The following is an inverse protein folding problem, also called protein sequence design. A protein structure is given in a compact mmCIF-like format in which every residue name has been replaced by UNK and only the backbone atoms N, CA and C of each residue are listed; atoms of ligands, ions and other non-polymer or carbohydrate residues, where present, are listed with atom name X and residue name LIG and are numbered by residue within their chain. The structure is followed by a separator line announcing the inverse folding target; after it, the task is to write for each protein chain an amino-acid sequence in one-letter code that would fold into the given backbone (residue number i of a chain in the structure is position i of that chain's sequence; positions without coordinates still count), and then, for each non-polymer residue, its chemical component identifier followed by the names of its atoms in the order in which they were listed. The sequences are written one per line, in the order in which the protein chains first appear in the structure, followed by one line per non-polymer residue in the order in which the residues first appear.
data_IF_900541282685
#
_entry.id   IF_900541282685
#
_cell.length_a   1.000
_cell.length_b   1.000
_cell.length_c   1.000
_cell.angle_alpha   90.00
_cell.angle_beta   90.00
_cell.angle_gamma   90.00
#
_symmetry.space_group_name_H-M   'P 1'
#
loop_
_entity.id
_entity.type
_entity.pdbx_description
1 polymer ?
#
# COMPACT_ATOMS: atom_id res chain seq x y z
N UNK A 1 15.94 28.41 23.95
CA UNK A 1 16.45 27.34 22.78
C UNK A 1 15.78 28.59 21.99
N UNK A 2 14.30 28.75 21.18
CA UNK A 2 13.85 29.45 20.09
C UNK A 2 14.54 31.21 20.06
N UNK A 3 13.99 31.35 20.89
CA UNK A 3 15.00 33.48 21.14
C UNK A 3 16.72 33.22 20.45
N UNK A 4 17.20 32.01 21.14
CA UNK A 4 18.77 31.93 20.99
C UNK A 4 18.75 31.71 19.12
N UNK A 5 18.09 30.59 18.74
CA UNK A 5 18.48 30.11 17.34
C UNK A 5 17.99 31.00 16.33
N UNK A 6 16.72 32.09 16.42
CA UNK A 6 16.44 33.26 16.28
C UNK A 6 17.68 34.23 15.77
N UNK A 7 18.18 34.44 17.21
CA UNK A 7 19.45 35.69 16.89
C UNK A 7 20.45 34.68 16.45
N UNK A 8 20.85 33.74 16.30
CA UNK A 8 21.98 32.63 15.46
C UNK A 8 21.55 32.99 14.08
N UNK A 9 20.50 32.45 13.38
CA UNK A 9 20.02 32.79 12.54
C UNK A 9 20.46 33.86 11.68
N UNK A 10 19.53 35.17 12.05
CA UNK A 10 19.61 36.39 11.94
C UNK A 10 20.84 37.03 11.82
N UNK A 11 21.99 36.67 12.58
CA UNK A 11 23.43 36.27 12.86
C UNK A 11 23.82 36.06 11.37
N UNK A 12 23.54 34.96 11.28
CA UNK A 12 24.35 33.72 9.60
C UNK A 12 23.76 34.47 8.72
N UNK A 13 22.51 34.90 8.46
CA UNK A 13 22.36 35.41 7.57
C UNK A 13 23.00 36.92 7.15
N UNK A 14 23.69 37.56 8.01
CA UNK A 14 23.96 38.57 8.11
C UNK A 14 25.51 38.66 7.53
N UNK A 15 26.52 39.14 7.53
CA UNK A 15 28.24 39.44 6.53
C UNK A 15 28.73 38.68 7.96
N UNK A 16 28.37 37.50 8.90
CA UNK A 16 29.25 37.18 10.14
C UNK A 16 30.72 36.81 9.32
N UNK A 17 31.73 37.15 10.20
CA UNK A 17 33.14 36.48 9.94
C UNK A 17 32.98 35.07 10.10
N UNK A 18 33.97 34.28 9.53
CA UNK A 18 34.14 33.01 9.55
C UNK A 18 34.00 32.19 11.07
N UNK A 19 34.71 32.87 11.80
CA UNK A 19 35.05 32.07 12.90
C UNK A 19 33.89 32.31 13.71
N UNK A 20 33.20 34.05 13.93
CA UNK A 20 31.60 33.87 14.18
C UNK A 20 30.52 32.97 14.15
N UNK A 21 31.19 32.54 12.45
CA UNK A 21 30.30 31.46 11.73
C UNK A 21 30.10 30.34 12.37
N UNK A 22 31.36 29.29 12.90
CA UNK A 22 31.70 28.56 12.95
C UNK A 22 31.10 28.69 14.37
N UNK A 23 31.62 29.42 15.51
CA UNK A 23 31.17 29.58 16.90
C UNK A 23 29.56 29.53 17.20
N UNK A 24 28.88 30.06 16.32
CA UNK A 24 27.39 30.05 16.44
C UNK A 24 27.32 28.70 15.70
N UNK A 25 27.06 28.45 14.37
CA UNK A 25 26.87 26.33 14.16
C UNK A 25 27.41 25.25 15.38
N UNK A 26 28.35 25.72 16.05
CA UNK A 26 28.62 25.18 17.41
C UNK A 26 27.79 25.24 18.85
N UNK A 27 27.05 26.36 18.77
CA UNK A 27 26.20 26.29 20.02
C UNK A 27 24.97 25.94 19.40
N UNK A 28 24.28 26.08 18.02
CA UNK A 28 23.45 24.89 17.09
C UNK A 28 23.45 23.35 17.50
N UNK A 29 24.74 22.91 17.71
CA UNK A 29 24.76 21.25 18.17
C UNK A 29 24.88 21.04 19.52
N UNK A 30 25.65 22.42 20.59
CA UNK A 30 25.15 22.14 22.15
C UNK A 30 23.69 21.93 22.19
N UNK A 31 23.06 22.58 21.36
CA UNK A 31 21.60 23.28 22.22
C UNK A 31 20.78 21.98 21.36
N UNK A 32 21.50 21.27 20.41
CA UNK A 32 20.46 20.24 19.91
C UNK A 32 20.80 18.80 20.97
N UNK A 33 22.04 18.76 21.30
CA UNK A 33 22.34 17.77 22.15
C UNK A 33 21.96 18.11 23.81
N UNK A 34 22.04 18.96 24.11
CA UNK A 34 20.40 19.54 25.24
C UNK A 34 19.29 19.19 25.35
N UNK A 35 18.64 19.36 23.87
CA UNK A 35 16.98 19.93 24.02
C UNK A 35 16.92 19.07 22.09
N UNK A 36 17.07 17.83 21.77
CA UNK A 36 17.13 18.14 20.25
C UNK A 36 16.09 18.41 20.01
N UNK A 37 14.84 17.35 20.35
CA UNK A 37 13.33 18.18 20.34
C UNK A 37 13.31 19.49 19.90
N UNK A 38 13.21 20.11 20.93
CA UNK A 38 13.13 21.78 20.72
C UNK A 38 14.09 22.73 19.91
N UNK A 39 14.99 22.15 19.45
CA UNK A 39 15.49 22.90 17.95
C UNK A 39 15.43 22.21 16.77
N UNK A 40 14.77 21.16 16.73
CA UNK A 40 14.64 20.39 15.86
C UNK A 40 12.84 21.40 15.37
N UNK A 41 12.13 21.52 16.23
CA UNK A 41 10.93 22.13 16.35
C UNK A 41 11.23 23.70 15.52
N UNK A 42 12.51 24.70 16.16
CA UNK A 42 12.26 25.93 16.12
C UNK A 42 12.54 25.89 14.50
N UNK A 43 14.02 24.80 14.03
CA UNK A 43 14.24 24.92 12.73
C UNK A 43 13.43 24.68 11.80
N UNK A 44 11.82 23.79 11.85
CA UNK A 44 11.03 23.80 11.06
C UNK A 44 9.87 24.64 10.86
N UNK A 45 9.71 25.96 11.90
CA UNK A 45 9.01 27.17 12.00
C UNK A 45 9.70 28.21 10.86
N UNK A 46 10.89 27.99 10.31
CA UNK A 46 11.60 28.88 8.80
C UNK A 46 10.85 28.61 7.55
N UNK A 47 10.85 29.06 6.75
CA UNK A 47 10.21 29.40 5.43
C UNK A 47 10.97 27.94 4.80
N UNK A 48 10.16 27.25 3.42
CA UNK A 48 10.63 26.24 2.57
C UNK A 48 10.24 26.95 1.13
N UNK A 49 11.13 26.86 0.74
CA UNK A 49 12.59 26.10 0.81
C UNK A 49 13.75 26.73 1.67
N UNK A 50 14.53 26.00 2.62
CA UNK A 50 15.49 26.36 3.45
C UNK A 50 16.23 27.16 2.52
N UNK A 51 17.10 28.12 3.03
CA UNK A 51 17.87 29.39 2.56
C UNK A 51 19.35 28.53 3.09
N UNK A 52 20.23 28.88 2.42
CA UNK A 52 22.00 28.37 2.36
C UNK A 52 22.15 28.65 4.05
N UNK A 53 21.45 29.80 5.12
CA UNK A 53 21.78 29.34 6.32
C UNK A 53 21.35 28.30 7.25
N UNK A 54 20.28 28.26 6.82
CA UNK A 54 19.14 27.36 7.44
C UNK A 54 19.83 26.02 7.20
N UNK A 55 20.35 25.52 5.94
CA UNK A 55 21.09 24.51 5.22
C UNK A 55 21.96 24.00 6.22
N UNK A 56 23.07 25.42 6.91
CA UNK A 56 24.08 25.15 7.63
C UNK A 56 23.48 24.42 8.99
N UNK A 57 22.00 25.42 9.72
CA UNK A 57 22.24 25.25 10.76
C UNK A 57 21.29 23.81 10.94
N UNK A 58 20.58 23.06 10.11
CA UNK A 58 20.31 21.94 10.23
C UNK A 58 21.24 20.71 9.86
N UNK A 59 22.68 21.05 9.20
CA UNK A 59 24.24 20.30 9.21
C UNK A 59 24.92 20.32 10.49
N UNK A 60 25.01 21.27 11.63
CA UNK A 60 25.17 21.45 12.75
C UNK A 60 24.02 20.79 13.65
N UNK A 61 22.97 21.06 13.45
CA UNK A 61 21.97 19.98 14.76
C UNK A 61 22.57 18.73 14.06
N UNK A 62 22.56 18.06 13.68
CA UNK A 62 22.90 16.96 12.79
C UNK A 62 24.59 16.56 13.10
N UNK A 63 25.20 17.20 13.21
CA UNK A 63 26.98 17.33 13.45
C UNK A 63 27.31 15.80 14.21
N UNK A 64 26.27 15.62 14.98
CA UNK A 64 26.52 14.47 15.89
C UNK A 64 25.90 13.24 16.03
N UNK A 65 26.70 12.02 16.23
CA UNK A 65 26.13 10.91 16.41
C UNK A 65 25.06 10.52 17.44
N UNK A 66 25.68 10.97 18.23
CA UNK A 66 24.87 10.45 19.67
C UNK A 66 23.42 11.02 20.07
N UNK A 67 22.78 12.27 19.09
CA UNK A 67 21.98 12.76 19.02
C UNK A 67 20.98 12.13 17.93
N UNK A 68 21.73 11.41 16.43
CA UNK A 68 20.47 11.12 15.31
C UNK A 68 19.73 10.34 15.63
N UNK A 69 19.91 9.51 16.84
CA UNK A 69 18.63 9.11 16.90
C UNK A 69 16.98 9.50 17.15
N UNK A 70 17.68 10.53 18.11
CA UNK A 70 16.47 11.50 19.20
C UNK A 70 15.76 12.74 17.66
N UNK A 71 17.03 13.08 16.69
CA UNK A 71 16.77 14.04 15.80
C UNK A 71 15.94 13.40 14.48
N UNK A 72 16.80 11.87 14.43
CA UNK A 72 16.03 11.55 13.42
C UNK A 72 13.74 10.73 14.08
N UNK A 73 13.93 10.13 15.26
CA UNK A 73 12.65 10.32 15.86
C UNK A 73 11.62 11.62 15.40
N UNK A 74 12.60 12.51 16.26
CA UNK A 74 11.40 13.74 16.39
C UNK A 74 10.92 13.99 14.53
N UNK A 75 11.74 13.83 13.45
CA UNK A 75 11.67 14.08 12.06
C UNK A 75 10.61 13.14 12.08
N UNK A 76 10.82 12.23 12.18
CA UNK A 76 9.90 10.85 11.78
C UNK A 76 8.36 11.18 12.64
N UNK A 77 7.74 11.89 13.49
CA UNK A 77 7.17 12.31 14.11
C UNK A 77 6.17 13.32 13.06
N UNK A 78 6.90 13.99 12.81
CA UNK A 78 6.66 15.73 12.14
C UNK A 78 6.01 15.10 10.77
N UNK A 79 7.06 14.12 10.32
CA UNK A 79 6.84 13.20 8.77
C UNK A 79 5.81 12.53 8.68
N UNK A 80 5.24 12.08 9.76
CA UNK A 80 3.91 10.84 9.77
C UNK A 80 2.67 11.84 9.70
N UNK A 81 2.67 13.35 9.64
CA UNK A 81 1.76 14.13 9.35
C UNK A 81 1.29 14.24 8.14
N UNK A 82 0.10 14.54 7.40
CA UNK A 82 -0.26 14.99 6.39
C UNK A 82 -0.01 16.48 6.12
N UNK A 83 0.79 16.94 5.21
CA UNK A 83 0.65 18.21 4.31
C UNK A 83 -0.57 19.11 3.96
N UNK A 84 -1.15 20.03 4.75
CA UNK A 84 -2.47 21.18 4.28
C UNK A 84 -3.60 20.90 4.92
N UNK A 85 -3.38 19.57 6.03
CA UNK A 85 -4.69 19.53 6.62
C UNK A 85 -4.72 20.35 7.98
N UNK A 86 -5.68 21.73 8.31
CA UNK A 86 -5.46 22.34 9.13
C UNK A 86 -5.55 21.40 10.57
N UNK A 87 -4.29 21.17 11.50
CA UNK A 87 -4.51 20.29 12.53
C UNK A 87 -4.73 21.20 13.61
N UNK A 88 -6.70 20.76 14.04
CA UNK A 88 -6.92 21.19 15.43
C UNK A 88 -6.03 20.41 16.25
N UNK A 89 -5.00 21.13 17.03
CA UNK A 89 -3.91 20.85 18.30
C UNK A 89 -3.74 21.71 18.95
N UNK A 90 -4.19 22.35 20.02
CA UNK A 90 -3.79 23.05 20.96
C UNK A 90 -3.42 24.21 20.99
N UNK A 91 -4.36 25.49 21.23
CA UNK A 91 -4.23 26.27 21.75
C UNK A 91 -2.80 26.73 23.04
N UNK A 92 -1.93 27.28 21.78
CA UNK A 92 -0.78 27.96 22.64
C UNK A 92 -0.25 29.12 21.64
N UNK A 93 -0.50 30.47 21.17
CA UNK A 93 -0.11 31.52 20.60
C UNK A 93 1.07 31.32 20.09
N UNK A 94 1.32 30.94 19.06
CA UNK A 94 2.85 31.55 18.35
C UNK A 94 2.50 32.23 17.16
N UNK A 95 3.05 33.50 16.48
CA UNK A 95 2.60 33.97 15.17
C UNK A 95 2.59 33.95 14.15
N UNK A 96 1.27 33.40 13.92
CA UNK A 96 1.10 33.12 12.28
C UNK A 96 1.52 34.09 11.41
N UNK A 97 2.06 34.29 10.44
CA UNK A 97 2.30 35.11 8.90
C UNK A 97 0.97 34.15 8.53
N UNK A 98 -0.16 35.26 7.36
CA UNK A 98 -0.96 34.42 6.40
C UNK A 98 -0.63 33.52 5.34
N UNK A 99 -1.36 32.33 5.75
CA UNK A 99 -1.45 30.73 4.83
C UNK A 99 -0.96 29.64 5.80
N UNK A 100 -1.51 29.66 6.68
CA UNK A 100 -1.78 28.00 7.50
C UNK A 100 -1.83 26.86 6.80
N UNK A 101 -1.59 26.76 5.86
CA UNK A 101 -1.48 24.54 5.64
C UNK A 101 -0.39 24.39 5.75
N UNK A 102 -0.50 23.12 6.67
CA UNK A 102 0.40 22.38 7.31
C UNK A 102 1.75 21.95 6.56
N UNK A 103 2.65 22.90 6.23
CA UNK A 103 4.40 22.14 5.89
C UNK A 103 4.57 21.39 6.48
N UNK A 104 4.65 21.59 7.73
CA UNK A 104 5.93 20.90 8.17
C UNK A 104 6.03 19.57 8.36
N UNK A 105 5.60 18.37 7.73
CA UNK A 105 5.45 17.64 6.69
C UNK A 105 6.35 17.59 5.45
N UNK A 106 6.45 18.62 4.73
CA UNK A 106 7.34 19.18 3.87
C UNK A 106 8.89 20.02 4.36
N UNK A 107 8.61 20.17 4.90
CA UNK A 107 10.01 20.78 5.92
C UNK A 107 11.05 19.86 5.95
N UNK A 108 9.88 18.42 6.96
CA UNK A 108 10.73 17.64 7.76
C UNK A 108 11.51 16.72 6.46
N UNK A 109 10.65 16.59 5.05
CA UNK A 109 11.36 16.20 3.94
C UNK A 109 12.45 16.60 3.41
N UNK A 110 12.60 18.11 3.48
CA UNK A 110 13.82 19.12 3.10
C UNK A 110 14.75 18.72 4.32
N UNK A 111 14.28 18.76 5.46
CA UNK A 111 15.47 18.48 6.49
C UNK A 111 16.35 16.99 6.40
N UNK A 112 15.65 15.96 5.89
CA UNK A 112 16.39 15.17 5.46
C UNK A 112 17.11 14.64 4.55
N UNK A 113 16.60 15.56 3.27
CA UNK A 113 17.48 15.77 2.41
C UNK A 113 19.32 16.67 2.91
N UNK A 114 18.89 17.05 3.84
CA UNK A 114 20.05 17.57 4.15
C UNK A 114 21.09 16.82 5.54
N UNK A 115 20.14 15.81 6.46
CA UNK A 115 20.79 15.13 7.70
C UNK A 115 21.00 13.92 6.95
N UNK A 116 20.32 13.22 6.36
CA UNK A 116 20.85 11.95 5.40
C UNK A 116 21.99 11.56 4.99
N UNK A 117 22.54 12.53 4.48
CA UNK A 117 24.49 12.52 3.69
C UNK A 117 24.97 12.62 4.57
N UNK A 118 24.91 13.01 6.16
CA UNK A 118 25.64 13.47 7.25
C UNK A 118 25.97 12.09 7.44
N UNK A 119 27.34 11.44 7.21
CA UNK A 119 27.93 10.32 8.19
C UNK A 119 27.73 9.64 9.26
N UNK A 120 27.68 10.68 10.27
CA UNK A 120 26.54 10.39 11.34
C UNK A 120 26.06 9.90 11.64
N UNK A 121 24.54 9.70 10.80
CA UNK A 121 23.11 9.43 11.29
C UNK A 121 23.42 7.90 10.24
N UNK A 122 24.38 7.22 9.51
CA UNK A 122 24.24 6.37 9.12
C UNK A 122 23.35 5.09 9.96
N UNK A 123 24.12 5.34 11.35
CA UNK A 123 23.67 3.75 12.56
C UNK A 123 22.44 4.08 12.75
N UNK A 124 21.96 5.45 12.97
CA UNK A 124 20.50 5.74 13.36
C UNK A 124 19.31 5.34 12.42
N UNK A 125 19.75 5.79 11.12
CA UNK A 125 19.00 5.25 9.62
C UNK A 125 18.86 3.90 9.61
N UNK A 126 19.95 3.09 9.36
CA UNK A 126 19.04 1.68 9.70
C UNK A 126 18.09 1.37 10.69
N UNK A 127 18.47 1.97 12.12
CA UNK A 127 16.91 1.63 13.07
C UNK A 127 16.19 2.13 12.61
N UNK A 128 15.49 2.89 12.15
CA UNK A 128 14.53 3.97 11.38
C UNK A 128 14.26 3.66 10.32
N UNK A 129 14.71 2.60 9.19
CA UNK A 129 14.54 2.91 7.79
C UNK A 129 13.33 2.65 7.39
N UNK A 130 12.52 1.13 7.93
CA UNK A 130 11.41 1.03 7.72
C UNK A 130 10.27 2.05 7.84
N UNK A 131 10.45 2.92 8.78
CA UNK A 131 9.75 3.77 9.43
C UNK A 131 9.67 5.14 8.42
N UNK A 132 11.24 5.44 7.71
CA UNK A 132 11.20 6.44 7.62
C UNK A 132 10.88 6.09 5.71
N UNK A 133 10.85 5.05 5.38
CA UNK A 133 11.24 4.40 4.30
C UNK A 133 9.64 4.98 3.60
N UNK A 134 8.70 4.12 4.48
CA UNK A 134 6.92 4.22 4.79
C UNK A 134 6.91 5.58 4.80
N UNK A 135 7.09 6.07 5.71
CA UNK A 135 6.69 7.95 5.58
C UNK A 135 7.06 8.55 4.80
N UNK A 136 8.38 8.33 4.21
CA UNK A 136 8.61 9.23 2.79
C UNK A 136 7.74 9.14 1.14
N UNK A 137 7.72 7.66 1.73
CA UNK A 137 6.43 6.75 0.47
C UNK A 137 5.25 7.83 0.96
N UNK A 138 4.49 8.11 1.66
CA UNK A 138 2.90 8.35 1.67
C UNK A 138 3.15 9.76 1.93
N UNK A 139 4.45 10.76 2.07
CA UNK A 139 4.94 12.23 1.58
C UNK A 139 4.93 12.01 0.40
N UNK A 140 5.17 11.37 -0.76
CA UNK A 140 5.48 11.60 -2.02
C UNK A 140 4.01 11.43 -2.99
N UNK A 141 3.28 10.58 -1.95
CA UNK A 141 2.12 10.49 -2.36
C UNK A 141 1.22 11.58 -2.19
N UNK A 142 0.73 12.56 -0.78
CA UNK A 142 0.57 13.30 -0.10
C UNK A 142 0.61 14.79 -1.37
N UNK A 143 2.40 14.91 -1.50
CA UNK A 143 2.71 15.96 -1.94
C UNK A 143 2.81 16.05 -3.89
N UNK A 144 2.14 15.18 -4.27
CA UNK A 144 1.42 14.74 -5.38
C UNK A 144 -0.12 15.25 -6.12
N UNK A 145 -0.42 14.72 -4.96
CA UNK A 145 -2.11 14.70 -4.98
C UNK A 145 -2.13 16.21 -4.60
N UNK A 146 -1.42 16.59 -3.45
CA UNK A 146 -1.34 18.57 -3.47
C UNK A 146 -1.12 19.35 -4.67
N UNK A 147 -0.62 18.99 -5.80
CA UNK A 147 0.41 19.55 -6.62
C UNK A 147 -1.40 20.27 -8.01
N UNK A 148 -2.23 19.30 -7.98
CA UNK A 148 -3.75 19.58 -8.40
C UNK A 148 -4.08 21.40 -8.09
N UNK A 149 -3.54 21.60 -7.14
CA UNK A 149 -3.41 23.20 -6.81
C UNK A 149 -2.49 24.20 -6.95
N UNK A 150 -0.75 23.84 -7.42
CA UNK A 150 0.10 24.59 -7.37
C UNK A 150 1.34 24.03 -8.24
N UNK A 151 1.73 24.99 -9.15
CA UNK A 151 2.15 24.33 -10.06
C UNK A 151 4.02 23.90 -9.89
N UNK A 152 4.74 25.02 -8.09
CA UNK A 152 6.21 25.12 -8.74
C UNK A 152 6.46 24.72 -7.31
N UNK A 153 6.08 23.37 -7.17
CA UNK A 153 6.63 22.94 -5.54
C UNK A 153 7.97 21.64 -5.80
N UNK A 154 9.10 21.61 -5.43
CA UNK A 154 10.27 20.90 -4.96
C UNK A 154 9.66 19.53 -4.44
N UNK A 155 10.28 18.35 -5.20
CA UNK A 155 9.94 17.44 -4.54
C UNK A 155 10.46 16.81 -3.45
N UNK A 156 10.91 17.64 -2.42
CA UNK A 156 11.56 17.18 -1.29
C UNK A 156 11.77 15.57 -0.82
N UNK A 157 9.92 15.09 -0.70
CA UNK A 157 10.26 13.79 -0.23
C UNK A 157 11.01 12.94 -0.82
N UNK A 158 10.76 13.22 -2.60
CA UNK A 158 11.56 12.34 -3.34
C UNK A 158 12.90 12.27 -3.40
N UNK A 159 13.51 13.35 -2.85
CA UNK A 159 14.82 13.88 -2.90
C UNK A 159 15.47 13.50 -1.78
N UNK A 160 14.37 13.36 -0.23
CA UNK A 160 14.80 12.62 0.86
C UNK A 160 14.68 10.81 0.83
N UNK A 161 13.87 10.36 -0.05
CA UNK A 161 13.86 8.83 -0.54
C UNK A 161 14.99 8.26 -0.69
N UNK A 162 15.70 9.30 -2.14
CA UNK A 162 17.01 8.44 -2.91
C UNK A 162 18.24 9.25 -1.27
N UNK A 163 18.15 10.17 -0.63
CA UNK A 163 19.15 10.05 -0.01
C UNK A 163 18.82 9.12 1.44
N UNK A 164 17.91 8.67 1.53
CA UNK A 164 17.83 7.63 2.42
C UNK A 164 18.21 6.23 1.94
N UNK A 165 17.83 5.91 0.81
CA UNK A 165 19.10 4.64 -0.21
C UNK A 165 20.02 5.14 -0.51
N UNK A 166 20.75 6.01 -0.53
CA UNK A 166 22.18 6.09 -0.60
C UNK A 166 22.56 6.39 0.46
N UNK A 167 21.88 6.87 1.54
CA UNK A 167 22.51 6.70 3.00
C UNK A 167 22.38 4.84 3.79
N UNK A 168 21.85 4.55 3.24
CA UNK A 168 21.19 2.71 3.60
C UNK A 168 22.23 2.11 2.65
N UNK A 169 23.33 2.37 1.68
CA UNK A 169 24.20 1.70 1.08
C UNK A 169 23.15 0.78 -0.28
N UNK A 170 22.39 1.81 -0.54
CA UNK A 170 21.48 1.32 -1.51
C UNK A 170 21.31 1.62 -2.92
N UNK A 171 22.68 2.46 -3.41
CA UNK A 171 23.12 3.47 -4.62
C UNK A 171 22.01 3.19 -5.46
N UNK A 172 22.39 1.32 -5.91
CA UNK A 172 22.19 0.52 -6.94
C UNK A 172 20.55 0.64 -7.19
N UNK A 173 19.71 0.70 -5.87
CA UNK A 173 18.32 0.84 -5.93
C UNK A 173 18.20 2.09 -7.04
N UNK A 174 18.85 3.35 -6.40
CA UNK A 174 18.22 4.66 -7.02
C UNK A 174 18.67 4.90 -8.27
N UNK A 175 19.89 3.89 -8.61
CA UNK A 175 20.33 3.97 -10.34
C UNK A 175 19.56 3.17 -11.05
N UNK A 176 18.93 2.04 -10.46
CA UNK A 176 17.82 1.09 -11.76
C UNK A 176 16.54 1.75 -11.18
N UNK A 177 16.05 2.22 -10.33
CA UNK A 177 14.67 3.44 -10.44
C UNK A 177 15.15 4.95 -11.34
N UNK A 178 16.38 5.43 -11.48
CA UNK A 178 16.66 5.95 -12.07
C UNK A 178 16.19 5.96 -13.28
N UNK A 179 16.83 4.60 -14.11
CA UNK A 179 16.92 3.94 -15.30
C UNK A 179 15.25 3.71 -15.64
N UNK A 180 14.58 3.29 -14.72
CA UNK A 180 13.28 2.88 -15.18
C UNK A 180 11.94 4.38 -15.45
N UNK A 181 12.93 5.48 -15.37
CA UNK A 181 12.40 6.99 -14.94
C UNK A 181 11.16 7.10 -14.42
N UNK A 182 11.42 6.23 -12.99
CA UNK A 182 10.44 6.36 -11.82
C UNK A 182 10.38 7.60 -11.39
N UNK A 183 11.16 8.52 -11.03
CA UNK A 183 11.26 9.67 -10.02
C UNK A 183 11.31 10.82 -11.24
N UNK A 184 10.77 10.87 -12.59
CA UNK A 184 10.00 11.76 -12.89
C UNK A 184 8.44 11.42 -13.30
N UNK A 185 8.55 10.31 -12.90
CA UNK A 185 6.98 9.80 -13.73
C UNK A 185 5.85 10.18 -11.44
N UNK A 186 6.84 10.14 -10.50
CA UNK A 186 6.32 10.34 -9.57
C UNK A 186 5.70 11.75 -9.52
N UNK A 187 5.88 12.95 -10.52
CA UNK A 187 5.18 14.02 -10.67
C UNK A 187 3.52 14.09 -11.61
N UNK A 188 3.34 12.91 -12.19
CA UNK A 188 1.80 12.16 -13.12
C UNK A 188 1.07 11.95 -11.40
N UNK A 189 -0.18 12.65 -11.59
CA UNK A 189 -1.46 12.31 -11.32
C UNK A 189 -1.55 10.86 -11.04
N UNK A 190 -0.89 10.14 -11.98
CA UNK A 190 -2.03 8.69 -12.12
C UNK A 190 -0.77 7.60 -12.11
N UNK A 191 0.12 7.96 -11.29
CA UNK A 191 1.62 7.48 -11.34
C UNK A 191 1.70 7.03 -9.85
N UNK A 192 1.26 6.96 -8.98
CA UNK A 192 1.66 6.84 -7.37
C UNK A 192 1.48 5.70 -6.97
N UNK A 193 0.70 5.02 -7.75
CA UNK A 193 0.69 3.10 -7.15
C UNK A 193 1.20 2.93 -7.63
N UNK A 194 1.70 2.95 -9.19
CA UNK A 194 2.54 2.33 -9.74
C UNK A 194 4.43 2.65 -9.27
N UNK A 195 4.39 3.73 -8.92
CA UNK A 195 5.36 4.20 -8.50
C UNK A 195 5.99 3.73 -7.16
N UNK A 196 4.97 3.34 -6.65
CA UNK A 196 5.15 2.58 -5.16
C UNK A 196 5.17 0.87 -5.12
N UNK A 197 4.85 0.99 -6.43
CA UNK A 197 4.89 -0.51 -6.76
C UNK A 197 6.53 -0.90 -7.43
N UNK A 198 7.03 0.08 -8.16
CA UNK A 198 8.19 -0.12 -8.58
C UNK A 198 9.36 0.05 -7.56
N UNK A 199 9.08 1.14 -6.54
CA UNK A 199 9.92 1.12 -5.37
C UNK A 199 10.18 -0.65 -4.73
N UNK A 200 9.26 -0.78 -4.54
CA UNK A 200 9.13 -1.92 -3.52
C UNK A 200 9.84 -3.19 -4.37
N UNK A 201 9.24 -3.54 -5.85
CA UNK A 201 9.92 -4.05 -6.37
C UNK A 201 11.63 -3.97 -6.42
N UNK A 202 11.88 -2.87 -6.68
CA UNK A 202 13.02 -2.91 -7.12
C UNK A 202 14.24 -2.65 -6.26
N UNK A 203 13.56 -2.71 -4.85
CA UNK A 203 14.09 -2.84 -3.75
C UNK A 203 14.27 -4.35 -3.26
N UNK A 204 13.20 -5.27 -3.56
CA UNK A 204 12.87 -6.99 -3.60
C UNK A 204 14.06 -7.47 -4.41
N UNK A 205 13.60 -7.03 -5.69
CA UNK A 205 14.81 -7.50 -6.58
C UNK A 205 16.72 -7.00 -6.22
N UNK A 206 16.77 -6.36 -5.36
CA UNK A 206 17.93 -6.29 -5.21
C UNK A 206 18.82 -6.49 -3.30
N UNK A 207 18.00 -7.55 -2.73
CA UNK A 207 17.80 -8.42 -1.56
C UNK A 207 18.32 -7.42 -0.52
N UNK A 208 17.76 -6.18 -0.42
CA UNK A 208 18.33 -4.98 0.45
C UNK A 208 17.98 -5.22 2.21
N UNK A 209 19.11 -4.78 2.70
CA UNK A 209 19.26 -5.75 3.60
C UNK A 209 18.38 -5.56 4.87
N UNK A 210 17.55 -4.64 4.67
CA UNK A 210 16.63 -4.23 5.91
C UNK A 210 14.76 -4.62 5.44
N UNK A 211 15.39 -5.61 4.80
CA UNK A 211 13.83 -6.42 4.18
C UNK A 211 13.60 -7.04 5.71
N UNK A 212 14.14 -7.69 6.80
CA UNK A 212 12.65 -8.46 7.52
C UNK A 212 12.53 -7.16 8.63
N UNK A 213 13.00 -6.14 8.94
CA UNK A 213 12.42 -4.98 9.66
C UNK A 213 11.72 -4.72 9.05
N UNK A 214 11.32 -4.33 7.59
CA UNK A 214 10.61 -3.79 6.80
C UNK A 214 9.08 -4.39 6.65
N UNK A 215 9.42 -6.04 6.40
CA UNK A 215 8.35 -6.67 6.32
C UNK A 215 7.44 -6.55 7.71
N UNK A 216 8.20 -6.70 8.73
CA UNK A 216 7.99 -7.22 10.34
C UNK A 216 6.91 -5.62 10.14
N UNK A 217 7.58 -4.88 9.88
CA UNK A 217 6.83 -3.33 10.22
C UNK A 217 5.75 -3.09 9.51
N UNK A 218 5.59 -3.39 7.73
CA UNK A 218 3.96 -3.72 6.84
C UNK A 218 3.43 -4.52 7.53
N UNK A 219 3.36 -5.87 8.38
CA UNK A 219 2.24 -6.35 9.25
C UNK A 219 1.83 -5.77 10.29
N UNK A 220 3.12 -4.88 10.95
CA UNK A 220 2.27 -4.65 12.18
C UNK A 220 1.93 -3.66 11.35
N UNK A 221 1.81 -2.76 11.06
CA UNK A 221 0.60 -1.65 10.09
C UNK A 221 -0.31 -1.84 9.48
N UNK A 222 -0.29 -3.37 8.88
CA UNK A 222 -1.61 -3.32 8.28
C UNK A 222 -2.31 -4.51 9.07
N UNK A 223 -1.90 -4.97 10.63
CA UNK A 223 -3.07 -5.48 11.62
C UNK A 223 -2.94 -4.31 12.62
N UNK A 224 -2.77 -3.22 12.51
CA UNK A 224 -2.93 -2.03 13.73
C UNK A 224 -4.20 -0.85 12.75
N UNK A 225 -4.13 -1.19 11.20
CA UNK A 225 -5.10 -0.67 10.65
C UNK A 225 -4.48 0.93 9.70
N UNK A 226 -4.43 1.50 8.76
CA UNK A 226 -3.87 2.85 8.43
C UNK A 226 -4.22 3.77 9.10
N UNK A 227 -3.23 4.62 9.04
CA UNK A 227 -3.68 6.06 10.07
C UNK A 227 -4.88 6.55 9.29
N UNK A 228 -5.25 6.67 7.77
CA UNK A 228 -5.90 7.03 7.18
C UNK A 228 -6.39 5.92 6.49
N UNK A 229 -7.64 6.06 5.51
CA UNK A 229 -7.96 5.35 4.51
C UNK A 229 -6.97 4.97 3.06
N UNK A 230 -6.46 6.37 2.40
CA UNK A 230 -5.70 6.36 1.65
C UNK A 230 -4.01 6.22 1.92
N UNK A 231 -4.30 5.66 3.11
CA UNK A 231 -2.31 5.37 3.72
C UNK A 231 -2.73 3.69 3.34
N UNK A 232 -3.47 3.63 2.93
CA UNK A 232 -3.85 1.52 3.27
C UNK A 232 -3.18 1.04 1.94
N UNK A 233 -3.99 1.33 0.89
CA UNK A 233 -3.33 1.29 -0.66
C UNK A 233 -1.69 1.39 -0.68
N UNK A 234 -1.12 2.58 -0.28
CA UNK A 234 0.58 2.33 -0.39
C UNK A 234 1.33 1.56 0.48
N UNK A 235 0.86 1.10 1.92
CA UNK A 235 1.02 -0.21 2.39
C UNK A 235 0.71 -1.49 2.00
N UNK A 236 -0.39 -1.76 1.65
CA UNK A 236 -0.85 -3.30 0.60
C UNK A 236 0.16 -3.36 -0.24
N UNK A 237 0.20 -2.68 -1.66
CA UNK A 237 1.39 -2.27 -2.34
C UNK A 237 2.63 -2.93 -1.73
N UNK A 238 3.05 -2.10 -1.05
CA UNK A 238 4.42 -2.48 -0.87
C UNK A 238 4.57 -4.24 0.39
N UNK A 239 3.78 -4.47 1.03
CA UNK A 239 3.50 -5.61 1.71
C UNK A 239 3.30 -6.29 0.52
N UNK A 240 2.61 -6.44 -0.25
CA UNK A 240 2.10 -7.56 -1.49
C UNK A 240 3.49 -7.82 -2.18
N UNK A 241 4.20 -6.57 -2.26
CA UNK A 241 5.50 -7.12 -3.52
C UNK A 241 6.26 -7.53 -2.61
N UNK A 242 6.87 -6.73 -1.44
CA UNK A 242 8.36 -7.52 -0.69
C UNK A 242 7.47 -9.01 -0.48
N UNK A 243 6.39 -9.87 -0.28
CA UNK A 243 5.82 -11.10 -0.04
C UNK A 243 6.05 -11.71 -1.54
N UNK A 244 6.42 -11.02 -2.73
CA UNK A 244 7.52 -11.96 -4.01
C UNK A 244 8.65 -12.82 -3.53
N UNK A 245 8.92 -11.68 -2.15
CA UNK A 245 10.64 -12.60 -2.54
C UNK A 245 10.20 -14.07 -1.16
N UNK A 246 8.82 -14.48 -0.81
CA UNK A 246 8.54 -15.06 0.23
C UNK A 246 7.75 -16.01 -0.17
N UNK A 247 7.78 -16.76 -0.93
CA UNK A 247 7.44 -18.03 -1.13
C UNK A 247 8.20 -19.15 -0.56
N UNK A 248 7.38 -19.50 0.95
CA UNK A 248 7.45 -20.74 1.29
C UNK A 248 6.06 -21.43 1.33
N UNK A 249 6.58 -22.93 1.27
CA UNK A 249 5.42 -23.62 1.39
C UNK A 249 5.62 -24.48 2.87
N UNK A 250 4.97 -24.46 3.53
CA UNK A 250 3.45 -23.80 3.93
C UNK A 250 3.43 -21.89 4.17
N UNK A 251 2.73 -21.09 3.58
CA UNK A 251 2.41 -19.80 3.02
C UNK A 251 1.89 -19.54 4.32
N UNK A 252 2.46 -18.24 5.41
CA UNK A 252 1.93 -18.04 6.73
C UNK A 252 0.95 -17.97 6.38
N UNK A 253 0.02 -18.34 7.67
CA UNK A 253 -1.39 -18.37 8.16
C UNK A 253 -1.54 -16.81 8.15
N UNK A 254 -1.12 -16.35 9.05
CA UNK A 254 -0.70 -14.97 9.64
C UNK A 254 -0.93 -13.86 8.38
N UNK A 255 -0.48 -14.00 7.43
CA UNK A 255 -0.48 -13.30 5.87
C UNK A 255 -2.32 -13.05 5.19
N UNK A 256 -2.29 -14.72 5.08
CA UNK A 256 -3.12 -14.81 4.41
C UNK A 256 -4.77 -14.46 5.38
N UNK A 257 -5.10 -14.47 6.55
CA UNK A 257 -5.38 -13.59 6.95
C UNK A 257 -5.71 -11.91 7.15
N UNK A 258 -4.89 -11.20 6.75
CA UNK A 258 -4.77 -9.92 5.88
C UNK A 258 -5.41 -10.36 4.63
N UNK A 259 -4.97 -10.85 3.80
CA UNK A 259 -5.87 -10.98 2.30
C UNK A 259 -6.72 -11.03 2.33
N UNK A 260 -7.16 -12.03 3.16
CA UNK A 260 -8.65 -13.12 3.43
C UNK A 260 -9.85 -11.73 3.75
N UNK A 261 -9.31 -10.83 4.71
CA UNK A 261 -10.33 -8.90 5.28
C UNK A 261 -9.85 -8.59 3.90
N UNK A 262 -8.98 -8.00 3.03
CA UNK A 262 -8.91 -7.04 2.22
C UNK A 262 -9.89 -7.82 0.72
N UNK A 263 -10.15 -9.07 0.48
CA UNK A 263 -10.86 -9.26 -0.08
C UNK A 263 -12.09 -8.21 -1.06
N UNK A 264 -13.15 -7.88 0.52
CA UNK A 264 -14.66 -7.29 0.43
C UNK A 264 -13.83 -5.61 1.19
N UNK A 265 -12.55 -5.18 0.90
CA UNK A 265 -12.26 -3.82 0.81
C UNK A 265 -13.27 -2.79 0.53
N UNK A 266 -13.28 -1.87 0.96
CA UNK A 266 -14.71 -0.67 0.77
C UNK A 266 -13.24 0.04 -0.92
N UNK A 267 -12.23 -0.01 -0.57
CA UNK A 267 -11.50 0.73 -1.91
C UNK A 267 -11.30 -0.69 -2.84
N UNK A 268 -11.71 -0.63 -4.14
CA UNK A 268 -11.54 -1.96 -5.04
C UNK A 268 -10.01 -1.47 -5.31
N UNK A 269 -8.95 -0.93 -5.43
CA UNK A 269 -7.50 -1.39 -5.13
C UNK A 269 -7.24 -1.94 -4.47
N UNK A 270 -7.38 -1.86 -3.14
CA UNK A 270 -7.28 -2.78 -2.03
C UNK A 270 -7.53 -4.19 -2.28
N UNK A 271 -8.90 -4.43 -2.71
CA UNK A 271 -9.21 -5.49 -2.76
C UNK A 271 -8.78 -6.38 -4.05
N UNK A 272 -8.45 -5.68 -5.15
CA UNK A 272 -8.12 -6.29 -6.47
C UNK A 272 -6.36 -6.71 -6.10
N UNK A 273 -5.53 -5.81 -5.17
CA UNK A 273 -4.60 -6.71 -4.68
C UNK A 273 -4.41 -7.79 -4.03
N UNK A 274 -5.64 -7.73 -3.10
CA UNK A 274 -5.06 -8.81 -2.06
C UNK A 274 -5.49 -10.09 -3.10
N UNK A 275 -7.14 -9.94 -3.81
CA UNK A 275 -7.25 -11.01 -4.69
C UNK A 275 -6.29 -11.44 -6.18
N UNK A 276 -5.44 -10.36 -6.13
CA UNK A 276 -4.09 -10.83 -7.16
C UNK A 276 -3.01 -11.57 -6.17
N UNK A 277 -2.84 -11.25 -4.93
CA UNK A 277 -1.59 -11.95 -4.29
C UNK A 277 -1.56 -12.91 -4.02
N UNK A 278 -3.76 -13.26 -3.85
CA UNK A 278 -3.76 -14.76 -3.08
C UNK A 278 -3.84 -15.69 -4.98
N UNK A 279 -4.36 -15.47 -5.68
CA UNK A 279 -4.41 -15.81 -7.11
C UNK A 279 -2.10 -16.30 -7.19
N UNK A 280 -1.25 -15.20 -6.91
CA UNK A 280 -0.24 -15.56 -7.39
C UNK A 280 0.27 -16.58 -6.25
N UNK A 281 -0.44 -16.92 -4.84
CA UNK A 281 0.18 -17.53 -4.02
C UNK A 281 -0.52 -19.00 -3.82
N UNK A 282 -1.38 -19.02 -5.31
CA UNK A 282 -2.33 -20.40 -4.89
C UNK A 282 -1.58 -21.79 -5.19
N UNK A 283 -0.45 -21.67 -5.24
CA UNK A 283 0.41 -22.87 -5.33
C UNK A 283 0.97 -23.22 -4.21
N UNK A 284 1.26 -22.50 -3.00
CA UNK A 284 1.54 -22.67 -1.75
C UNK A 284 0.54 -22.27 -1.22
N UNK A 285 -0.77 -22.41 -1.02
CA UNK A 285 -1.51 -22.02 -0.19
C UNK A 285 -1.97 -24.07 -0.19
N UNK A 286 -1.46 -24.86 0.73
CA UNK A 286 -2.12 -25.99 0.51
C UNK A 286 -2.96 -26.55 1.83
N UNK A 287 -2.63 -25.65 3.10
CA UNK A 287 -4.24 -26.16 3.59
C UNK A 287 -5.19 -25.72 3.00
N UNK A 288 -6.42 -26.65 3.24
CA UNK A 288 -8.19 -26.71 2.79
C UNK A 288 -8.73 -25.97 3.49
N UNK A 289 -8.86 -25.92 5.06
CA UNK A 289 -9.12 -24.66 5.49
C UNK A 289 -8.73 -23.43 5.19
N UNK A 290 -8.05 -23.22 5.00
CA UNK A 290 -7.11 -21.71 4.58
C UNK A 290 -7.96 -21.15 3.21
N UNK A 291 -7.46 -22.91 1.82
CA UNK A 291 -8.58 -22.20 0.86
C UNK A 291 -9.65 -22.02 0.78
N UNK A 292 -10.44 -23.01 2.05
CA UNK A 292 -12.00 -22.61 2.04
C UNK A 292 -12.38 -21.44 2.48
N UNK A 293 -11.58 -20.63 3.64
CA UNK A 293 -11.88 -19.34 4.31
C UNK A 293 -11.97 -18.16 2.97
N UNK A 294 -10.73 -18.42 1.83
CA UNK A 294 -10.30 -17.47 1.01
C UNK A 294 -11.27 -17.88 -0.34
N UNK A 295 -11.68 -18.49 -0.05
CA UNK A 295 -13.14 -19.36 -1.37
C UNK A 295 -14.22 -17.94 -1.06
N UNK A 296 -14.54 -18.51 0.25
CA UNK A 296 -16.13 -18.11 0.91
C UNK A 296 -15.82 -16.46 1.05
N UNK A 297 -14.61 -15.61 0.85
CA UNK A 297 -14.27 -13.91 1.29
C UNK A 297 -14.32 -14.11 -0.50
N UNK A 298 -13.99 -14.76 -1.42
CA UNK A 298 -13.67 -14.64 -2.94
C UNK A 298 -15.22 -14.19 -3.67
N UNK A 299 -16.25 -15.54 -2.79
CA UNK A 299 -17.26 -15.33 -3.36
C UNK A 299 -18.05 -14.42 -2.74
N UNK A 300 -18.06 -13.63 -2.03
CA UNK A 300 -18.67 -12.53 -0.96
C UNK A 300 -17.92 -10.92 -1.96
N UNK A 301 -16.86 -10.89 -2.74
CA UNK A 301 -16.02 -9.89 -4.09
C UNK A 301 -16.97 -9.86 -5.04
N UNK A 302 -18.16 -10.46 -5.58
CA UNK A 302 -18.79 -10.89 -6.62
C UNK A 302 -20.05 -9.78 -6.63
N UNK A 303 -20.22 -9.59 -5.23
CA UNK A 303 -21.45 -8.76 -4.45
C UNK A 303 -20.97 -6.97 -4.74
N UNK A 304 -19.65 -6.87 -5.17
CA UNK A 304 -19.08 -5.51 -5.00
C UNK A 304 -19.20 -4.66 -6.50
N UNK A 305 -19.30 -3.45 -6.05
CA UNK A 305 -19.98 -2.11 -7.07
C UNK A 305 -18.89 -2.21 -8.00
N UNK A 306 -18.06 -2.11 -8.21
CA UNK A 306 -17.07 -2.37 -9.06
C UNK A 306 -16.16 -3.48 -9.96
N UNK A 307 -17.07 -3.32 -10.87
CA UNK A 307 -16.55 -4.45 -12.21
C UNK A 307 -15.68 -5.04 -12.03
N UNK A 308 -14.52 -4.45 -12.26
CA UNK A 308 -12.98 -4.46 -11.96
C UNK A 308 -12.28 -5.73 -11.11
N UNK A 309 -12.88 -5.61 -10.08
CA UNK A 309 -12.89 -6.32 -8.33
C UNK A 309 -13.56 -7.75 -8.68
N UNK A 310 -14.89 -7.65 -9.42
CA UNK A 310 -15.45 -8.88 -9.19
C UNK A 310 -14.82 -9.84 -10.82
N UNK A 311 -14.30 -9.17 -11.97
CA UNK A 311 -13.80 -9.97 -12.69
C UNK A 311 -12.27 -10.62 -11.98
N UNK A 312 -11.47 -9.31 -11.31
CA UNK A 312 -10.35 -10.39 -10.79
C UNK A 312 -10.67 -11.50 -9.56
N UNK A 313 -11.83 -11.38 -8.72
CA UNK A 313 -12.48 -12.07 -7.98
C UNK A 313 -12.32 -13.42 -8.81
N UNK A 314 -13.23 -13.58 -9.93
CA UNK A 314 -13.68 -14.72 -11.04
C UNK A 314 -12.20 -15.31 -11.39
N UNK A 315 -11.31 -14.69 -11.46
CA UNK A 315 -10.02 -15.25 -12.25
C UNK A 315 -9.56 -15.73 -10.46
N UNK A 316 -9.17 -15.12 -9.29
CA UNK A 316 -8.48 -15.68 -8.25
C UNK A 316 -9.46 -17.01 -8.21
N UNK A 317 -10.49 -16.81 -8.30
CA UNK A 317 -11.13 -18.14 -7.67
C UNK A 317 -10.80 -19.65 -8.60
N UNK A 318 -11.33 -19.34 -9.87
CA UNK A 318 -10.69 -20.35 -10.95
C UNK A 318 -9.66 -20.59 -10.68
N UNK A 319 -8.34 -19.87 -9.99
CA UNK A 319 -6.76 -20.70 -9.53
C UNK A 319 -7.39 -21.38 -8.22
N UNK A 320 -7.82 -21.57 -7.38
CA UNK A 320 -7.87 -22.19 -6.11
C UNK A 320 -9.13 -22.91 -6.20
N UNK A 321 -9.89 -22.81 -7.18
CA UNK A 321 -10.54 -24.11 -7.19
C UNK A 321 -10.02 -25.81 -7.72
N UNK A 322 -8.98 -25.76 -8.75
CA UNK A 322 -8.02 -26.88 -8.44
C UNK A 322 -7.42 -26.89 -8.09
N UNK A 323 -7.52 -27.08 -6.26
CA UNK A 323 -6.72 -27.22 -5.19
C UNK A 323 -7.69 -27.90 -4.14
N UNK A 324 -9.31 -28.36 -4.59
CA UNK A 324 -9.72 -28.99 -3.54
C UNK A 324 -9.91 -30.26 -4.04
N UNK A 325 -10.28 -30.64 -3.00
CA UNK A 325 -10.93 -32.14 -2.84
C UNK A 325 -12.17 -32.47 -3.20
N UNK A 326 -12.74 -33.66 -3.49
CA UNK A 326 -14.14 -33.96 -3.80
C UNK A 326 -14.99 -33.13 -2.49
N UNK A 327 -14.94 -33.89 -1.28
CA UNK A 327 -15.63 -33.38 -0.23
C UNK A 327 -15.73 -31.93 -0.57
N UNK A 328 -14.98 -31.31 0.04
CA UNK A 328 -14.60 -29.61 0.18
C UNK A 328 -15.20 -28.93 -1.08
N UNK A 329 -14.90 -29.54 -2.33
CA UNK A 329 -15.46 -28.88 -3.99
C UNK A 329 -17.10 -29.27 -3.27
N UNK A 330 -17.84 -30.26 -2.71
CA UNK A 330 -18.93 -30.52 -2.93
C UNK A 330 -20.08 -29.43 -1.42
N UNK A 331 -18.97 -29.35 -0.69
CA UNK A 331 -19.51 -28.58 0.53
C UNK A 331 -19.80 -27.38 -0.05
N UNK A 332 -18.92 -26.68 -1.11
CA UNK A 332 -19.25 -25.23 -1.42
C UNK A 332 -19.57 -24.88 -2.45
N UNK A 333 -19.92 -26.54 -3.36
CA UNK A 333 -20.46 -26.16 -4.73
C UNK A 333 -21.78 -25.25 -4.87
N UNK A 334 -22.79 -25.21 -3.69
CA UNK A 334 -23.74 -24.50 -4.04
C UNK A 334 -23.53 -22.96 -3.31
N UNK A 335 -22.87 -22.88 -2.80
CA UNK A 335 -22.45 -21.59 -2.07
C UNK A 335 -21.70 -20.84 -3.58
N UNK A 336 -20.55 -21.50 -4.55
CA UNK A 336 -19.86 -21.19 -5.22
C UNK A 336 -21.21 -20.69 -6.54
N UNK A 337 -22.27 -21.88 -6.97
CA UNK A 337 -23.45 -21.54 -7.58
C UNK A 337 -24.46 -20.64 -7.55
N UNK A 338 -24.45 -20.26 -6.38
CA UNK A 338 -25.30 -19.08 -5.66
C UNK A 338 -24.70 -18.02 -6.20
N UNK A 339 -22.84 -17.56 -5.42
CA UNK A 339 -22.49 -16.63 -6.01
C UNK A 339 -22.36 -15.90 -7.20
N UNK A 340 -22.73 -16.68 -8.41
CA UNK A 340 -22.82 -16.21 -9.72
C UNK A 340 -24.56 -15.94 -10.22
N UNK A 341 -25.33 -15.74 -9.31
CA UNK A 341 -26.77 -15.58 -9.43
C UNK A 341 -27.02 -13.49 -9.24
N UNK A 342 -26.19 -12.92 -8.56
CA UNK A 342 -26.04 -11.74 -8.40
C UNK A 342 -25.30 -11.09 -9.95
N UNK A 343 -24.22 -11.56 -10.30
CA UNK A 343 -23.62 -11.18 -11.50
C UNK A 343 -24.68 -11.07 -13.19
N UNK A 344 -25.49 -12.36 -12.75
CA UNK A 344 -26.55 -12.55 -14.14
C UNK A 344 -27.69 -11.87 -13.57
N UNK A 345 -27.90 -10.96 -12.80
CA UNK A 345 -29.34 -10.52 -12.72
C UNK A 345 -29.18 -9.01 -13.33
N UNK A 346 -27.79 -8.61 -13.20
CA UNK A 346 -27.43 -7.31 -13.88
C UNK A 346 -26.11 -6.98 -14.47
N UNK A 347 -26.18 -8.31 -15.01
CA UNK A 347 -25.00 -8.96 -16.46
C UNK A 347 -25.50 -7.68 -17.54
N UNK A 348 -24.32 -6.70 -17.60
CA UNK A 348 -24.40 -6.48 -19.05
C UNK A 348 -23.38 -7.62 -19.91
N UNK A 349 -24.00 -8.13 -21.24
CA UNK A 349 -23.37 -8.79 -21.97
C UNK A 349 -21.72 -9.04 -21.90
N UNK A 350 -20.91 -7.89 -21.71
CA UNK A 350 -19.53 -8.08 -21.58
C UNK A 350 -19.31 -8.38 -20.09
N UNK A 351 -20.07 -8.45 -19.28
CA UNK A 351 -19.48 -9.38 -18.04
C UNK A 351 -19.47 -10.54 -18.36
N UNK A 352 -20.72 -11.33 -18.74
CA UNK A 352 -20.56 -12.42 -19.51
C UNK A 352 -20.03 -13.08 -20.38
N UNK A 353 -19.13 -12.01 -21.28
CA UNK A 353 -18.20 -12.44 -22.35
C UNK A 353 -16.55 -12.41 -21.29
N UNK A 354 -16.82 -11.44 -20.49
CA UNK A 354 -15.25 -11.49 -19.40
C UNK A 354 -15.22 -13.56 -18.91
N UNK A 355 -16.16 -13.31 -18.16
CA UNK A 355 -16.55 -14.88 -17.78
C UNK A 355 -16.28 -15.90 -18.03
N UNK A 356 -17.41 -15.87 -19.52
CA UNK A 356 -16.87 -16.92 -20.40
C UNK A 356 -14.97 -16.87 -20.83
N UNK A 357 -14.54 -16.14 -21.30
CA UNK A 357 -13.31 -15.77 -21.59
C UNK A 357 -12.19 -16.70 -20.78
N UNK A 358 -12.76 -16.13 -19.88
CA UNK A 358 -11.66 -16.67 -17.96
C UNK A 358 -12.45 -17.81 -17.95
N UNK A 359 -13.10 -18.28 -17.90
CA UNK A 359 -13.39 -19.55 -17.52
C UNK A 359 -13.80 -20.91 -18.90
N UNK A 360 -13.09 -20.20 -19.76
CA UNK A 360 -13.14 -20.92 -20.90
C UNK A 360 -14.68 -21.74 -21.74
N UNK A 361 -15.67 -20.74 -21.35
CA UNK A 361 -16.82 -21.41 -21.92
C UNK A 361 -17.44 -21.40 -23.05
N UNK A 362 -18.06 -22.16 -23.79
CA UNK A 362 -18.17 -22.77 -25.16
C UNK A 362 -19.40 -21.43 -25.00
N UNK A 363 -19.29 -20.12 -25.65
CA UNK A 363 -19.89 -18.63 -25.51
C UNK A 363 -20.81 -18.97 -26.91
N UNK A 364 -20.99 -19.62 -27.75
CA UNK A 364 -21.48 -19.27 -29.09
C UNK A 364 -22.82 -19.09 -29.17
N UNK A 365 -23.70 -19.69 -28.11
CA UNK A 365 -25.13 -19.76 -28.08
C UNK A 365 -25.92 -18.54 -27.35
N UNK A 366 -25.35 -18.48 -26.25
CA UNK A 366 -25.56 -17.51 -25.13
C UNK A 366 -25.95 -16.23 -25.21
N UNK A 367 -25.19 -15.80 -26.29
CA UNK A 367 -25.14 -13.98 -26.77
C UNK A 367 -25.87 -13.57 -27.66
N UNK A 368 -26.35 -14.51 -28.33
CA UNK A 368 -26.35 -14.52 -29.33
C UNK A 368 -28.43 -14.06 -29.53
N UNK A 369 -29.08 -14.24 -28.31
CA UNK A 369 -30.41 -13.76 -28.21
C UNK A 369 -30.44 -12.56 -27.27
N UNK A 370 -31.27 -11.69 -27.78
CA UNK A 370 -31.81 -9.97 -27.10
C UNK A 370 -32.42 -10.26 -25.57
N UNK A 371 -32.65 -11.47 -25.40
CA UNK A 371 -32.55 -11.96 -23.73
C UNK A 371 -32.32 -13.32 -23.78
N UNK A 372 -30.70 -13.20 -22.44
CA UNK A 372 -30.24 -13.94 -22.31
C UNK A 372 -30.97 -14.83 -21.39
N UNK A 373 -31.69 -16.42 -21.72
CA UNK A 373 -32.26 -17.27 -20.53
C UNK A 373 -31.46 -17.78 -19.27
N UNK A 374 -31.64 -17.00 -17.98
CA UNK A 374 -30.95 -16.92 -16.62
C UNK A 374 -30.70 -18.24 -16.17
N UNK A 375 -31.53 -19.57 -16.26
CA UNK A 375 -31.55 -20.59 -16.16
C UNK A 375 -30.75 -21.44 -17.27
N UNK A 376 -30.54 -21.54 -18.42
CA UNK A 376 -29.28 -21.67 -19.15
C UNK A 376 -28.17 -21.62 -19.39
N UNK A 377 -28.02 -20.39 -19.03
CA UNK A 377 -26.64 -19.62 -18.69
C UNK A 377 -25.99 -20.53 -17.29
N UNK A 378 -26.82 -20.45 -16.16
CA UNK A 378 -26.28 -21.21 -14.79
C UNK A 378 -25.66 -22.40 -15.32
N UNK A 379 -27.10 -23.21 -16.15
CA UNK A 379 -26.97 -24.86 -16.73
C UNK A 379 -25.60 -25.03 -17.01
N UNK A 380 -25.48 -24.10 -17.78
CA UNK A 380 -23.67 -24.51 -18.69
C UNK A 380 -22.97 -23.68 -18.06
N UNK A 381 -22.61 -23.10 -16.75
CA UNK A 381 -21.54 -22.64 -15.94
C UNK A 381 -21.74 -24.19 -15.13
N UNK A 382 -22.58 -24.87 -14.46
CA UNK A 382 -22.32 -26.27 -13.88
C UNK A 382 -22.35 -27.11 -14.99
N UNK A 383 -22.55 -27.29 -15.86
CA UNK A 383 -21.74 -28.41 -16.49
C UNK A 383 -21.02 -27.85 -17.56
N UNK A 384 -20.16 -26.77 -17.88
CA UNK A 384 -18.57 -26.37 -18.11
C UNK A 384 -17.87 -27.07 -16.69
N UNK A 385 -17.87 -26.64 -15.64
CA UNK A 385 -17.12 -27.20 -14.07
C UNK A 385 -17.60 -28.54 -14.01
N UNK A 386 -18.54 -29.16 -13.99
CA UNK A 386 -18.79 -30.83 -14.14
C UNK A 386 -17.60 -31.26 -15.16
N UNK A 387 -18.18 -31.11 -16.41
CA UNK A 387 -17.30 -31.68 -17.45
C UNK A 387 -16.06 -31.52 -17.34
N UNK A 388 -15.07 -30.38 -16.49
CA UNK A 388 -13.40 -30.15 -16.23
C UNK A 388 -13.38 -31.23 -15.27
N UNK A 389 -14.42 -31.39 -14.19
CA UNK A 389 -14.19 -32.16 -13.25
C UNK A 389 -14.78 -33.62 -13.25
N UNK A 390 -14.61 -34.15 -14.07
CA UNK A 390 -15.18 -35.36 -14.74
C UNK A 390 -15.72 -36.23 -13.88
N UNK A 391 -15.09 -36.69 -12.68
CA UNK A 391 -15.14 -37.68 -11.10
C UNK A 391 -16.39 -37.23 -10.45
N UNK A 392 -16.79 -36.02 -10.30
CA UNK A 392 -17.55 -35.51 -8.88
C UNK A 392 -19.44 -35.74 -9.52
N UNK A 393 -19.36 -35.85 -10.33
CA UNK A 393 -20.94 -35.84 -11.22
C UNK A 393 -22.14 -36.47 -10.34
N UNK A 394 -21.67 -37.60 -9.65
CA UNK A 394 -22.55 -38.39 -9.25
C UNK A 394 -23.02 -38.03 -7.86
N UNK A 395 -22.01 -37.29 -6.88
CA UNK A 395 -22.12 -36.55 -5.46
C UNK A 395 -22.69 -35.45 -5.47
N UNK A 396 -22.66 -34.89 -6.53
CA UNK A 396 -23.13 -33.17 -7.14
C UNK A 396 -24.54 -33.60 -7.40
N UNK A 397 -24.76 -34.15 -8.36
CA UNK A 397 -26.48 -34.64 -8.72
C UNK A 397 -26.97 -35.62 -7.24
N UNK A 398 -26.40 -35.97 -6.09
CA UNK A 398 -26.74 -36.06 -5.26
C UNK A 398 -27.36 -34.94 -3.97
N UNK A 399 -26.28 -34.06 -4.04
CA UNK A 399 -26.13 -33.25 -3.31
C UNK A 399 -27.73 -31.93 -3.79
N UNK A 400 -27.30 -31.97 -5.57
CA UNK A 400 -28.44 -31.24 -5.96
C UNK A 400 -29.83 -31.75 -5.91
N UNK A 401 -30.52 -32.71 -6.26
CA UNK A 401 -31.44 -33.54 -5.80
C UNK A 401 -31.86 -33.01 -3.99
N UNK A 402 -31.26 -33.26 -3.43
CA UNK A 402 -31.53 -32.82 -1.95
C UNK A 402 -31.70 -31.12 -1.61
N UNK A 403 -31.14 -30.04 -2.48
CA UNK A 403 -31.79 -28.73 -2.58
C UNK A 403 -32.99 -28.82 -3.16
N UNK A 404 -33.66 -29.37 -4.38
CA UNK A 404 -34.70 -29.61 -4.62
C UNK A 404 -36.13 -29.74 -3.97
N UNK A 405 -35.59 -30.40 -2.33
CA UNK A 405 -36.52 -30.60 -1.90
C UNK A 405 -36.93 -29.15 -0.79
N UNK A 406 -35.56 -28.34 -0.85
CA UNK A 406 -35.15 -26.84 -0.11
C UNK A 406 -36.74 -26.37 0.40
N UNK A 407 -36.69 -25.70 1.50
CA UNK A 407 -38.17 -24.62 1.50
C UNK A 407 -37.55 -23.14 1.05
N UNK A 408 -36.27 -23.13 0.90
CA UNK A 408 -35.70 -21.65 0.23
C UNK A 408 -35.96 -22.16 -1.35
N UNK A 409 -36.58 -21.01 -2.06
CA UNK A 409 -36.76 -20.73 -3.65
C UNK A 409 -35.58 -20.53 -4.20
N UNK A 410 -34.49 -20.06 -4.01
CA UNK A 410 -33.18 -20.37 -4.70
C UNK A 410 -32.41 -21.13 -4.39
N UNK A 411 -32.49 -21.78 -3.53
CA UNK A 411 -31.66 -22.87 -3.56
C UNK A 411 -32.79 -24.03 -4.20
N UNK A 412 -33.70 -24.28 -4.51
CA UNK A 412 -34.54 -24.61 -5.29
C UNK A 412 -34.13 -24.35 -6.89
N UNK A 413 -34.67 -23.33 -7.32
CA UNK A 413 -34.20 -23.08 -8.54
C UNK A 413 -32.81 -23.13 -8.75
N UNK A 414 -31.48 -23.25 -8.05
CA UNK A 414 -30.32 -23.51 -8.17
C UNK A 414 -30.32 -25.25 -8.33
N UNK A 415 -31.29 -25.61 -7.73
CA UNK A 415 -31.08 -27.13 -7.79
C UNK A 415 -31.51 -27.58 -9.51
N UNK A 416 -32.72 -26.84 -9.89
CA UNK A 416 -33.11 -27.43 -10.77
C UNK A 416 -32.49 -27.15 -11.91
N UNK A 417 -31.26 -26.07 -11.97
CA UNK A 417 -30.25 -25.98 -13.21
C UNK A 417 -29.20 -26.25 -12.65
N UNK A 418 -28.83 -27.24 -11.72
CA UNK A 418 -27.68 -27.82 -11.27
C UNK A 418 -28.13 -29.41 -12.28
N UNK A 419 -29.20 -29.83 -12.23
CA UNK A 419 -29.41 -31.02 -12.28
C UNK A 419 -29.90 -31.23 -14.17
#
# INVERSE_FOLDING_TARGET
VSKIVDVIYKQLCGNASPILKQVMLRVITLLTRTSPKKVIFQLMDYPVPADNTLMLMWQAAGAESSVAPLVLKTILLILKGKPGTMEERITERRHFSLDTTNMMPVAASQALCTLLPIGSYKKAVAQFFPQLLMALMLQLYYTSNLRLMTEDRTFYARDALRALLNCSGLQQVDIALKRKNCWNQFSQALFHHHGVYLVAKTLSDYNFPQFPDTLHYLYKLSVEGPRRSEDNVITIIFLTELLNNFFKDPFPEEFLVLFRNWVNDSDPAVSKLSLQKIASMAPVINEIENVCSLLIAILDAFLSQDKTVVIRALMTLRRLLGKLDKVTYSSLCTRIACSYCPLMDHACKYTLEICASELKWPTSYLLKDEHCSFELVVLNICNNLLISHQKYIIDLISDTLGFLRSSRTYLRRGSVILI
#
